data_IF_504614445674
#
_entry.id   IF_504614445674
#
_cell.length_a   1.000
_cell.length_b   1.000
_cell.length_c   1.000
_cell.angle_alpha   90.00
_cell.angle_beta   90.00
_cell.angle_gamma   90.00
#
_symmetry.space_group_name_H-M   'P 1'
#
loop_
_entity.id
_entity.type
_entity.pdbx_description
1 polymer ?
#
# COMPACT_ATOMS: atom_id res chain seq x y z
N UNK A 1 4.10 -24.23 11.41
CA UNK A 1 4.54 -23.53 10.27
C UNK A 1 5.66 -22.48 11.16
N UNK A 2 6.68 -22.33 10.60
CA UNK A 2 7.58 -21.04 11.08
C UNK A 2 7.03 -19.72 11.09
N UNK A 3 6.21 -18.74 12.24
CA UNK A 3 5.55 -17.65 11.81
C UNK A 3 6.75 -16.53 10.80
N UNK A 4 6.01 -15.89 9.94
CA UNK A 4 6.60 -14.59 9.17
C UNK A 4 6.71 -13.70 10.28
N UNK A 5 8.84 -13.82 9.90
CA UNK A 5 9.16 -12.52 10.69
C UNK A 5 9.96 -11.74 10.01
N UNK A 6 10.09 -10.18 10.34
CA UNK A 6 10.71 -9.48 9.59
C UNK A 6 11.94 -8.52 10.83
N UNK A 7 12.44 -7.91 9.54
CA UNK A 7 13.94 -7.57 10.41
C UNK A 7 14.33 -6.20 9.77
N UNK A 8 14.75 -5.47 10.91
CA UNK A 8 15.92 -4.20 9.34
C UNK A 8 17.06 -4.44 8.37
N UNK A 9 16.55 -3.69 7.41
CA UNK A 9 18.27 -3.59 6.55
C UNK A 9 19.23 -3.42 6.98
N UNK A 10 19.15 -2.96 8.22
CA UNK A 10 20.50 -2.12 9.25
C UNK A 10 20.64 -3.12 10.45
N UNK A 11 19.51 -3.34 11.12
CA UNK A 11 19.98 -4.89 12.52
C UNK A 11 19.01 -5.90 11.89
N UNK A 12 19.76 -7.01 11.36
CA UNK A 12 19.05 -8.15 10.75
C UNK A 12 18.90 -9.21 12.20
N UNK A 13 19.33 -8.55 13.35
CA UNK A 13 19.06 -9.17 15.00
C UNK A 13 17.37 -9.11 15.32
N UNK A 14 16.99 -7.88 14.99
CA UNK A 14 15.44 -7.80 15.57
C UNK A 14 14.67 -8.85 14.40
N UNK A 15 13.64 -8.69 15.37
CA UNK A 15 12.14 -9.32 15.38
C UNK A 15 11.14 -8.66 15.28
N UNK A 16 9.99 -8.69 14.22
CA UNK A 16 9.04 -7.82 13.80
C UNK A 16 7.56 -8.76 13.52
N UNK A 17 6.80 -8.56 13.28
CA UNK A 17 5.84 -9.55 13.25
C UNK A 17 5.05 -8.66 11.97
N UNK A 18 4.31 -8.96 10.98
CA UNK A 18 3.68 -8.59 10.20
C UNK A 18 2.51 -7.14 10.70
N UNK A 19 1.75 -6.91 11.54
CA UNK A 19 1.07 -6.07 12.17
C UNK A 19 2.28 -4.64 12.74
N UNK A 20 3.04 -5.21 13.24
CA UNK A 20 4.41 -4.74 14.15
C UNK A 20 4.97 -3.74 12.87
N UNK A 21 5.18 -4.23 11.66
CA UNK A 21 5.60 -3.25 10.51
C UNK A 21 5.33 -2.84 9.51
N UNK A 22 3.48 -3.17 9.49
CA UNK A 22 2.63 -2.37 8.55
C UNK A 22 2.19 -0.95 9.10
N UNK A 23 2.24 -1.05 10.77
CA UNK A 23 2.07 -0.17 11.77
C UNK A 23 3.18 1.24 11.99
N UNK A 24 4.31 0.95 10.91
CA UNK A 24 5.60 1.07 11.47
C UNK A 24 5.75 2.04 10.23
N UNK A 25 6.28 2.84 9.95
CA UNK A 25 7.02 3.70 8.64
C UNK A 25 8.45 2.91 8.88
N UNK A 26 9.02 3.00 9.73
CA UNK A 26 10.57 2.54 9.89
C UNK A 26 11.13 1.57 10.82
N UNK A 27 12.27 0.98 11.06
CA UNK A 27 12.41 0.12 11.61
C UNK A 27 13.21 1.52 13.12
N UNK A 28 13.18 0.67 14.02
CA UNK A 28 13.82 1.57 15.66
C UNK A 28 15.34 2.32 14.97
N UNK A 29 16.17 1.50 13.97
CA UNK A 29 17.00 1.90 13.42
C UNK A 29 17.28 2.88 12.46
N UNK A 30 16.28 3.19 12.38
CA UNK A 30 16.01 4.60 10.68
C UNK A 30 16.01 3.02 9.32
N UNK A 31 16.21 1.77 9.40
CA UNK A 31 16.27 1.22 8.36
C UNK A 31 14.80 0.70 7.60
N UNK A 32 14.47 -0.06 6.82
CA UNK A 32 13.29 -0.35 5.77
C UNK A 32 13.41 -1.98 6.41
N UNK A 33 11.90 -2.16 6.83
CA UNK A 33 11.52 -4.04 7.38
C UNK A 33 11.85 -4.53 6.00
N UNK A 34 12.30 -5.83 5.92
CA UNK A 34 12.47 -6.81 4.93
C UNK A 34 12.21 -8.37 5.92
N UNK A 35 11.51 -9.24 5.26
CA UNK A 35 11.10 -10.52 5.20
C UNK A 35 12.49 -11.08 5.32
N UNK A 36 12.34 -11.58 6.87
CA UNK A 36 13.92 -12.50 7.25
C UNK A 36 13.69 -14.14 6.66
N UNK A 37 12.89 -14.07 5.71
CA UNK A 37 12.84 -15.51 4.69
C UNK A 37 11.88 -14.95 3.60
N UNK A 38 12.17 -15.49 2.38
CA UNK A 38 11.02 -15.24 0.56
C UNK A 38 10.22 -16.55 0.72
N UNK A 39 9.20 -16.81 0.50
CA UNK A 39 8.76 -18.06 0.20
C UNK A 39 9.29 -18.80 -1.08
N UNK A 40 9.97 -19.18 -1.56
CA UNK A 40 10.21 -19.69 -3.08
C UNK A 40 8.91 -20.48 -3.35
N UNK A 41 8.62 -20.48 -5.26
CA UNK A 41 7.69 -21.10 -5.73
C UNK A 41 8.62 -21.47 -6.70
N UNK A 42 7.81 -23.05 -6.82
CA UNK A 42 8.61 -23.63 -7.54
C UNK A 42 7.71 -23.92 -9.50
N UNK A 43 7.92 -24.61 -10.25
CA UNK A 43 7.36 -24.90 -11.60
C UNK A 43 6.05 -25.48 -10.75
N UNK A 44 5.60 -26.40 -10.73
CA UNK A 44 4.75 -27.02 -9.98
C UNK A 44 3.76 -26.32 -9.66
N UNK A 45 4.22 -25.52 -8.47
CA UNK A 45 3.50 -23.55 -8.09
C UNK A 45 3.08 -23.14 -9.01
N UNK A 46 3.66 -22.48 -9.80
CA UNK A 46 3.36 -22.05 -10.95
C UNK A 46 2.62 -22.68 -11.95
N UNK A 47 2.54 -24.16 -11.90
CA UNK A 47 1.11 -25.06 -12.98
C UNK A 47 -0.04 -24.35 -12.40
N UNK A 48 -0.20 -24.81 -10.74
CA UNK A 48 -0.98 -24.49 -10.30
C UNK A 48 -1.91 -23.19 -10.45
N UNK A 49 -1.25 -21.82 -10.43
CA UNK A 49 -1.29 -20.63 -9.92
C UNK A 49 -1.93 -19.91 -11.35
N UNK A 50 -1.99 -20.90 -12.38
CA UNK A 50 -2.44 -20.19 -13.18
C UNK A 50 -4.04 -20.86 -13.51
N UNK A 51 -4.40 -21.84 -12.80
CA UNK A 51 -5.78 -22.27 -12.76
C UNK A 51 -6.36 -21.11 -11.42
N UNK A 52 -5.55 -20.19 -10.88
CA UNK A 52 -6.38 -19.23 -9.92
C UNK A 52 -6.61 -17.93 -10.44
N UNK A 53 -8.07 -17.54 -10.26
CA UNK A 53 -7.99 -16.40 -10.16
C UNK A 53 -7.54 -14.98 -9.67
N UNK A 54 -7.52 -14.01 -9.77
CA UNK A 54 -6.16 -12.94 -9.22
C UNK A 54 -6.12 -12.97 -7.94
N UNK A 55 -7.78 -13.12 -7.60
CA UNK A 55 -8.25 -12.84 -5.50
C UNK A 55 -7.12 -13.61 -5.32
N UNK A 56 -7.51 -15.10 -5.43
CA UNK A 56 -6.50 -16.53 -5.16
C UNK A 56 -5.81 -16.86 -5.45
N UNK A 57 -4.99 -15.89 -6.55
CA UNK A 57 -3.72 -16.37 -6.76
C UNK A 57 -3.02 -14.90 -5.82
N UNK A 58 -3.21 -13.56 -5.14
CA UNK A 58 -2.81 -12.65 -4.46
C UNK A 58 -3.00 -13.21 -3.01
N UNK A 59 -4.08 -14.01 -2.38
CA UNK A 59 -4.48 -14.93 -1.09
C UNK A 59 -2.96 -15.51 -1.25
N UNK A 60 -2.97 -16.45 -2.18
CA UNK A 60 -1.69 -17.63 -2.20
C UNK A 60 -0.08 -17.00 -2.10
N UNK A 61 -0.22 -16.13 -2.67
CA UNK A 61 1.56 -14.99 -2.60
C UNK A 61 1.00 -14.34 -1.42
N UNK A 62 0.43 -13.32 -0.76
CA UNK A 62 0.54 -12.55 0.35
C UNK A 62 0.09 -13.51 1.32
N UNK A 63 -0.25 -14.30 1.78
CA UNK A 63 -0.41 -15.24 3.25
C UNK A 63 0.65 -15.51 3.76
N UNK A 64 1.72 -15.55 2.75
CA UNK A 64 3.27 -16.25 3.07
C UNK A 64 3.77 -14.95 3.33
N UNK A 65 3.62 -13.99 3.27
CA UNK A 65 4.16 -12.51 4.11
C UNK A 65 3.33 -12.05 5.32
N UNK A 66 1.96 -12.30 5.44
CA UNK A 66 1.23 -11.55 6.28
C UNK A 66 0.22 -12.93 7.95
N UNK A 67 0.98 -14.53 7.33
CA UNK A 67 0.29 -15.14 8.27
C UNK A 67 1.84 -14.96 9.64
N UNK A 68 0.90 -15.22 11.08
CA UNK A 68 -0.52 -15.87 11.38
C UNK A 68 -1.01 -14.33 11.45
N UNK A 69 -0.96 -13.16 11.45
CA UNK A 69 -1.78 -11.97 11.16
C UNK A 69 -3.14 -12.18 10.68
N UNK A 70 -2.61 -12.37 9.37
CA UNK A 70 -4.27 -12.67 9.06
C UNK A 70 -4.20 -14.33 8.50
N UNK A 71 -5.62 -14.98 8.82
CA UNK A 71 -4.81 -16.20 8.10
C UNK A 71 -6.05 -16.32 6.00
N UNK A 72 -5.80 -17.33 6.12
CA UNK A 72 -6.29 -17.15 4.43
C UNK A 72 -7.70 -16.32 3.92
N UNK A 73 -8.73 -17.00 4.95
CA UNK A 73 -10.23 -17.07 4.67
C UNK A 73 -10.54 -14.75 4.70
N UNK A 74 -9.79 -14.70 6.04
CA UNK A 74 -9.31 -13.28 6.39
C UNK A 74 -9.23 -12.40 5.44
N UNK A 75 -7.85 -12.47 4.93
CA UNK A 75 -6.83 -11.91 3.97
C UNK A 75 -7.82 -12.23 2.32
N UNK A 76 -8.58 -13.22 2.00
CA UNK A 76 -9.63 -13.17 1.03
C UNK A 76 -10.45 -12.21 0.97
N UNK A 77 -11.40 -11.73 2.01
CA UNK A 77 -12.35 -10.87 2.56
C UNK A 77 -11.51 -9.61 1.73
N UNK A 78 -9.98 -9.60 2.66
CA UNK A 78 -10.02 -8.37 2.50
C UNK A 78 -9.45 -8.00 0.78
N UNK A 79 -8.74 -8.93 0.44
CA UNK A 79 -8.21 -8.49 -1.02
C UNK A 79 -9.41 -8.51 -2.17
N UNK A 80 -10.32 -9.16 -1.86
CA UNK A 80 -11.92 -9.06 -2.94
C UNK A 80 -12.27 -7.76 -2.59
N UNK A 81 -12.60 -7.36 -1.03
CA UNK A 81 -12.82 -5.99 -0.89
C UNK A 81 -12.02 -4.73 -1.62
N UNK A 82 -10.75 -5.11 -1.80
CA UNK A 82 -9.38 -4.33 -2.11
C UNK A 82 -9.92 -3.92 -3.63
N UNK A 83 -10.06 -4.89 -4.76
CA UNK A 83 -10.20 -4.91 -5.90
C UNK A 83 -11.66 -4.80 -6.48
N UNK A 84 -12.93 -4.65 -5.74
CA UNK A 84 -14.41 -4.63 -6.32
C UNK A 84 -14.65 -3.19 -7.25
N UNK A 85 -13.58 -2.42 -7.15
CA UNK A 85 -13.68 -0.99 -7.78
C UNK A 85 -13.17 -0.89 -9.04
N UNK A 86 -11.72 -2.14 -9.07
CA UNK A 86 -11.38 -2.36 -10.44
C UNK A 86 -11.85 -2.31 -11.75
N UNK A 87 -11.71 -1.61 -12.98
CA UNK A 87 -12.80 -1.83 -13.89
C UNK A 87 -12.59 -3.49 -14.47
N UNK A 88 -11.63 -3.73 -14.36
CA UNK A 88 -11.16 -5.29 -15.02
C UNK A 88 -11.67 -6.45 -13.69
N UNK A 89 -12.53 -7.66 -14.30
CA UNK A 89 -12.40 -8.59 -13.22
C UNK A 89 -11.31 -9.11 -12.70
N UNK A 90 -10.19 -9.38 -13.61
CA UNK A 90 -8.93 -9.65 -13.09
C UNK A 90 -7.64 -8.58 -12.57
N UNK A 91 -8.36 -7.50 -12.51
CA UNK A 91 -7.22 -6.56 -11.75
C UNK A 91 -6.03 -5.82 -12.17
N UNK A 92 -5.48 -6.67 -13.51
CA UNK A 92 -4.39 -6.50 -14.23
C UNK A 92 -4.55 -6.69 -15.53
N UNK A 93 -4.64 -6.67 -17.01
CA UNK A 93 -4.88 -7.07 -18.30
C UNK A 93 -3.81 -7.45 -18.99
N UNK A 94 -3.40 -8.35 -19.65
CA UNK A 94 -2.33 -8.47 -20.96
C UNK A 94 -2.85 -8.43 -22.00
N UNK A 95 -1.98 -7.96 -22.92
CA UNK A 95 -2.29 -7.41 -24.25
C UNK A 95 -1.15 -7.90 -24.80
N UNK A 96 -1.25 -8.89 -25.87
CA UNK A 96 -0.48 -8.93 -26.82
C UNK A 96 0.08 -7.91 -27.88
N UNK A 97 1.61 -7.48 -27.96
CA UNK A 97 1.35 -6.62 -29.15
C UNK A 97 2.56 -6.96 -29.85
N UNK A 98 2.18 -7.75 -31.42
CA UNK A 98 3.45 -8.53 -32.41
C UNK A 98 3.82 -9.53 -31.46
N UNK A 99 5.25 -9.56 -30.60
CA UNK A 99 5.80 -10.53 -29.98
C UNK A 99 5.79 -10.09 -28.70
N UNK A 100 5.82 -8.94 -28.16
CA UNK A 100 5.91 -8.34 -26.62
C UNK A 100 4.56 -8.95 -26.27
N UNK A 101 4.44 -8.25 -24.63
CA UNK A 101 3.32 -8.38 -24.10
C UNK A 101 3.37 -7.90 -22.87
N UNK A 102 2.10 -6.88 -22.89
CA UNK A 102 1.79 -5.59 -22.47
C UNK A 102 1.37 -5.64 -21.25
N UNK A 103 1.73 -5.66 -19.91
CA UNK A 103 1.43 -5.65 -18.63
C UNK A 103 0.21 -4.42 -18.33
N UNK A 104 -1.04 -4.09 -18.17
CA UNK A 104 -1.89 -2.71 -18.38
C UNK A 104 -2.04 -2.97 -16.79
N UNK A 105 -1.64 -1.76 -15.78
CA UNK A 105 -1.81 -1.86 -14.12
C UNK A 105 -3.09 -0.83 -13.92
N UNK A 106 -3.18 0.34 -14.99
CA UNK A 106 -3.85 1.10 -15.11
C UNK A 106 -5.75 1.36 -14.96
N UNK A 107 -6.13 -0.25 -14.58
CA UNK A 107 -7.56 -0.43 -14.37
C UNK A 107 -8.07 0.24 -13.04
N UNK A 108 -7.56 0.72 -12.06
CA UNK A 108 -8.04 0.86 -10.32
C UNK A 108 -8.10 2.44 -10.64
N UNK A 109 -9.18 2.81 -9.28
CA UNK A 109 -9.42 3.91 -9.32
C UNK A 109 -9.35 5.37 -9.58
N UNK A 110 -7.78 5.49 -9.40
CA UNK A 110 -7.14 6.70 -9.94
C UNK A 110 -6.30 6.54 -11.34
N UNK A 111 -6.50 5.45 -11.91
CA UNK A 111 -5.66 5.11 -13.66
C UNK A 111 -4.14 4.85 -12.67
N UNK A 112 -3.64 5.22 -11.89
CA UNK A 112 -2.28 4.48 -11.32
C UNK A 112 -2.23 3.28 -10.74
N UNK A 113 -0.91 2.59 -11.09
CA UNK A 113 -0.28 0.92 -10.52
C UNK A 113 -0.64 0.47 -9.41
N UNK A 114 -0.40 2.05 -8.82
CA UNK A 114 -0.38 2.19 -7.02
C UNK A 114 -1.89 1.70 -6.63
N UNK A 115 -2.88 1.78 -7.22
CA UNK A 115 -4.01 1.26 -6.83
C UNK A 115 -3.95 0.19 -6.19
N UNK A 116 -2.95 -1.05 -6.85
CA UNK A 116 -3.04 -2.07 -6.73
C UNK A 116 -2.54 -2.18 -5.24
N UNK A 117 -1.57 -1.70 -4.70
CA UNK A 117 -1.45 -1.63 -3.48
C UNK A 117 -1.85 -0.82 -2.51
N UNK A 118 -2.56 0.61 -2.75
CA UNK A 118 -2.64 1.24 -2.03
C UNK A 118 -4.37 1.11 -1.46
N UNK A 119 -5.04 0.20 -2.24
CA UNK A 119 -6.65 -0.34 -1.94
C UNK A 119 -6.50 -1.13 -1.10
N UNK A 120 -5.13 -2.12 -1.23
CA UNK A 120 -5.04 -3.43 0.11
C UNK A 120 -4.56 -2.93 1.11
N UNK A 121 -3.48 -2.02 0.88
CA UNK A 121 -3.28 -1.07 2.17
C UNK A 121 -4.35 -0.43 2.94
N UNK A 122 -4.98 0.16 2.36
CA UNK A 122 -6.56 1.27 3.44
C UNK A 122 -7.30 -0.28 3.86
N UNK A 123 -7.61 -0.97 3.19
CA UNK A 123 -8.35 -2.12 3.54
C UNK A 123 -7.65 -2.85 5.16
N UNK A 124 -6.44 -2.93 5.11
CA UNK A 124 -5.51 -3.36 5.89
C UNK A 124 -5.65 -2.41 7.45
N UNK A 125 -5.34 -1.08 6.91
CA UNK A 125 -5.28 -0.45 8.30
C UNK A 125 -6.83 -0.38 8.66
N UNK A 126 -8.45 -0.46 7.73
CA UNK A 126 -9.15 -0.52 8.43
C UNK A 126 -8.86 -1.92 9.43
N UNK A 127 -8.92 -2.64 9.16
CA UNK A 127 -8.88 -3.90 9.67
C UNK A 127 -8.21 -3.77 11.01
N UNK A 128 -7.36 -3.27 10.89
CA UNK A 128 -6.23 -3.36 12.22
C UNK A 128 -6.76 -2.07 13.27
N UNK A 129 -7.31 -0.86 12.57
CA UNK A 129 -8.04 -0.22 13.49
C UNK A 129 -9.67 0.01 13.67
N UNK A 130 -10.10 -1.76 13.46
CA UNK A 130 -11.42 -1.73 13.73
C UNK A 130 -12.07 -2.08 15.20
N UNK A 131 -11.12 -2.28 16.24
CA UNK A 131 -11.41 -2.31 17.55
C UNK A 131 -10.43 -1.53 18.60
N UNK A 132 -9.92 -0.59 17.82
CA UNK A 132 -9.03 0.76 18.50
C UNK A 132 -9.73 2.05 18.13
N UNK A 133 -9.64 2.62 18.80
CA UNK A 133 -10.48 3.86 18.85
C UNK A 133 -9.48 4.86 18.85
N UNK A 134 -7.90 4.75 18.70
CA UNK A 134 -6.80 5.44 18.06
C UNK A 134 -7.07 6.12 17.01
N UNK A 135 -6.57 7.26 16.80
CA UNK A 135 -6.74 7.58 15.61
C UNK A 135 -5.26 6.96 15.09
N UNK A 136 -5.26 6.65 13.77
CA UNK A 136 -3.95 6.37 12.89
C UNK A 136 -3.78 7.59 11.75
N UNK A 137 -2.68 8.54 11.93
CA UNK A 137 -2.16 9.98 11.21
C UNK A 137 -1.06 9.17 10.05
N UNK A 138 -1.51 9.06 8.83
CA UNK A 138 -0.49 9.13 7.68
C UNK A 138 -0.09 9.76 6.77
N UNK A 139 1.04 10.17 7.07
CA UNK A 139 1.72 11.11 5.88
C UNK A 139 2.19 10.70 4.60
N UNK A 140 1.86 11.16 3.76
CA UNK A 140 2.53 10.69 2.41
C UNK A 140 3.18 12.04 1.91
N UNK A 141 4.52 12.13 1.12
CA UNK A 141 5.33 13.15 0.76
C UNK A 141 4.42 12.01 -1.32
N UNK A 142 4.10 13.22 -2.10
CA UNK A 142 3.86 12.68 -3.21
C UNK A 142 4.01 13.76 -4.60
N UNK A 143 4.41 13.18 -5.71
CA UNK A 143 4.28 13.89 -6.70
C UNK A 143 2.95 14.11 -8.04
N UNK A 144 2.01 12.95 -7.08
CA UNK A 144 0.82 13.16 -7.86
C UNK A 144 0.36 11.10 -8.09
N UNK A 145 0.78 10.39 -8.25
CA UNK A 145 0.22 9.20 -8.70
C UNK A 145 -0.07 8.57 -6.87
N UNK A 146 0.73 8.87 -6.12
CA UNK A 146 1.15 8.20 -5.20
C UNK A 146 -0.29 8.88 -4.00
N UNK A 147 -0.12 10.15 -3.86
CA UNK A 147 -1.52 10.64 -3.25
C UNK A 147 -2.56 10.25 -3.86
N UNK A 148 -2.95 10.56 -4.90
CA UNK A 148 -3.81 10.01 -5.63
C UNK A 148 -4.47 8.99 -5.27
N UNK A 149 -3.54 7.99 -5.91
CA UNK A 149 -4.30 6.77 -4.95
C UNK A 149 -4.20 6.34 -3.36
N UNK A 150 -3.58 7.03 -2.61
CA UNK A 150 -3.75 6.77 -1.10
C UNK A 150 -5.21 7.49 -0.51
N UNK A 151 -5.38 8.90 -1.19
CA UNK A 151 -6.65 9.35 -0.80
C UNK A 151 -8.12 8.78 -1.46
N UNK A 152 -7.55 7.90 -2.29
CA UNK A 152 -8.61 6.88 -3.13
C UNK A 152 -8.42 5.62 -2.34
N UNK A 153 -7.79 5.51 -1.89
CA UNK A 153 -8.06 4.06 -0.59
C UNK A 153 -8.47 4.30 1.00
N UNK A 154 -7.57 5.62 1.47
CA UNK A 154 -8.30 6.20 2.72
C UNK A 154 -9.68 7.20 3.29
N UNK A 155 -9.75 7.62 1.87
CA UNK A 155 -10.96 8.65 1.98
C UNK A 155 -12.16 8.30 2.92
N UNK A 156 -12.76 8.53 3.94
CA UNK A 156 -13.57 8.25 4.87
C UNK A 156 -14.02 6.74 5.64
N UNK A 157 -12.28 6.73 5.83
CA UNK A 157 -12.06 5.16 6.53
C UNK A 157 -12.50 5.69 8.28
N UNK A 158 -12.73 5.21 8.58
CA UNK A 158 -13.29 5.70 10.75
C UNK A 158 -11.74 5.64 10.88
N UNK A 159 -10.89 6.41 12.26
CA UNK A 159 -9.90 6.43 13.09
C UNK A 159 -8.77 6.52 12.08
N UNK A 160 -8.79 7.11 10.63
CA UNK A 160 -7.62 7.35 9.82
C UNK A 160 -7.54 9.05 9.46
N UNK A 161 -6.51 9.68 9.74
CA UNK A 161 -6.44 10.84 8.83
C UNK A 161 -5.39 10.67 8.35
N UNK A 162 -5.13 11.23 6.29
CA UNK A 162 -4.69 11.45 5.61
C UNK A 162 -3.99 12.80 5.57
N UNK A 163 -2.75 13.02 5.80
CA UNK A 163 -2.02 14.22 5.20
C UNK A 163 -1.25 14.05 4.24
N UNK A 164 -1.29 14.83 2.87
CA UNK A 164 -0.67 14.98 1.80
C UNK A 164 -0.03 15.78 1.48
N UNK A 165 1.58 15.52 1.45
CA UNK A 165 2.39 16.49 0.60
C UNK A 165 3.08 16.67 -1.02
N UNK A 166 2.49 17.57 -1.34
CA UNK A 166 2.88 17.80 -2.79
C UNK A 166 3.50 19.40 -3.04
N UNK A 167 4.30 19.14 -3.81
CA UNK A 167 4.55 20.65 -4.55
C UNK A 167 3.88 21.50 -4.63
N UNK A 168 3.52 22.80 -4.84
CA UNK A 168 2.97 23.45 -4.72
C UNK A 168 3.48 24.08 -6.23
N UNK A 169 1.93 23.91 -7.27
CA UNK A 169 2.54 23.85 -8.64
C UNK A 169 3.09 23.50 -9.60
N UNK A 170 3.61 22.18 -9.15
CA UNK A 170 4.63 21.38 -9.68
C UNK A 170 4.34 20.07 -9.73
N UNK A 171 2.87 19.47 -9.41
CA UNK A 171 2.19 18.17 -9.89
C UNK A 171 1.14 19.11 -11.17
N UNK A 172 0.81 17.29 -12.30
CA UNK A 172 0.02 18.02 -13.63
C UNK A 172 -1.52 18.08 -12.65
N UNK A 173 -2.08 19.35 -13.94
CA UNK A 173 -3.61 19.78 -13.24
C UNK A 173 -4.50 18.17 -13.15
N UNK A 174 -4.13 17.19 -13.54
CA UNK A 174 -4.95 16.14 -13.79
C UNK A 174 -4.57 15.24 -12.14
N UNK A 175 -3.54 15.27 -11.68
CA UNK A 175 -3.09 14.54 -10.52
C UNK A 175 -4.14 15.74 -9.47
N UNK A 176 -3.61 16.76 -10.09
CA UNK A 176 -4.10 17.55 -8.72
C UNK A 176 -5.87 17.58 -8.79
N UNK A 177 -6.27 17.67 -9.62
CA UNK A 177 -8.14 17.18 -9.46
C UNK A 177 -8.11 16.24 -9.20
N UNK A 178 -7.63 14.99 -9.14
CA UNK A 178 -7.77 13.57 -8.96
C UNK A 178 -7.30 13.49 -7.42
N UNK A 179 -6.83 14.56 -6.77
CA UNK A 179 -6.47 14.44 -5.12
C UNK A 179 -7.76 15.12 -4.77
N UNK A 180 -7.92 16.55 -4.73
CA UNK A 180 -8.67 17.75 -4.42
C UNK A 180 -10.40 17.30 -4.84
N UNK A 181 -10.67 16.43 -5.78
CA UNK A 181 -11.99 16.44 -5.82
C UNK A 181 -12.62 14.61 -5.65
N UNK A 182 -11.99 13.37 -5.16
CA UNK A 182 -12.08 12.53 -4.80
C UNK A 182 -12.80 12.84 -3.29
N UNK A 183 -12.38 13.72 -2.32
CA UNK A 183 -12.34 14.60 -0.93
C UNK A 183 -12.43 13.25 -0.24
N UNK A 184 -13.16 13.57 1.29
CA UNK A 184 -12.91 13.08 2.47
C UNK A 184 -12.69 13.96 3.73
N UNK A 185 -13.84 13.55 4.81
CA UNK A 185 -13.47 14.58 5.74
C UNK A 185 -11.89 14.26 6.51
N UNK A 186 -11.59 13.32 6.28
CA UNK A 186 -9.87 12.90 6.93
C UNK A 186 -8.87 13.30 5.71
N UNK A 187 -8.87 13.79 5.12
CA UNK A 187 -8.02 14.04 3.77
C UNK A 187 -7.96 15.87 3.89
N UNK A 188 -6.23 15.58 4.22
CA UNK A 188 -5.46 16.81 4.17
C UNK A 188 -4.52 17.04 3.33
N UNK A 189 -5.10 17.70 2.09
CA UNK A 189 -4.10 17.96 1.00
C UNK A 189 -3.06 19.17 1.28
N UNK A 190 -1.86 19.21 1.30
CA UNK A 190 -0.97 20.33 1.96
C UNK A 190 0.05 20.49 0.76
N UNK A 191 -0.11 21.55 0.30
CA UNK A 191 0.88 22.38 -0.95
C UNK A 191 2.10 22.86 -0.27
N UNK A 192 3.52 22.43 -0.45
CA UNK A 192 4.40 22.93 0.43
C UNK A 192 5.25 23.43 -1.11
N UNK A 193 5.65 24.99 -0.55
CA UNK A 193 6.25 26.03 -1.59
C UNK A 193 7.90 25.00 -1.65
N UNK A 194 8.00 24.21 -2.56
CA UNK A 194 9.37 23.39 -2.78
C UNK A 194 9.13 22.56 -3.63
N UNK A 195 10.04 21.73 -3.47
CA UNK A 195 10.28 20.53 -4.53
C UNK A 195 9.41 19.19 -3.90
N UNK A 196 9.45 18.08 -4.87
CA UNK A 196 9.11 16.86 -4.46
C UNK A 196 10.12 16.51 -3.07
N UNK A 197 11.46 16.90 -3.33
CA UNK A 197 12.30 16.19 -2.18
C UNK A 197 12.07 16.90 -0.76
N UNK A 198 11.45 18.27 -1.45
CA UNK A 198 11.34 18.86 0.22
C UNK A 198 10.40 18.36 0.81
N UNK A 199 9.23 18.32 -0.07
CA UNK A 199 8.26 16.99 1.14
C UNK A 199 8.57 16.28 1.38
N UNK A 200 9.50 15.21 0.79
CA UNK A 200 10.01 13.89 1.69
C UNK A 200 11.34 14.28 2.47
N UNK A 201 11.50 15.06 2.71
CA UNK A 201 12.76 15.68 3.56
C UNK A 201 11.57 15.89 4.94
N UNK A 202 10.98 16.91 4.81
CA UNK A 202 9.52 17.30 5.68
C UNK A 202 9.23 15.71 6.37
N UNK A 203 8.56 14.96 5.74
CA UNK A 203 8.46 13.68 6.14
C UNK A 203 9.03 12.59 6.94
N UNK A 204 10.74 12.93 6.36
CA UNK A 204 11.50 12.31 7.06
C UNK A 204 11.88 13.02 8.12
N UNK A 205 12.14 14.43 8.38
CA UNK A 205 12.43 14.49 9.63
C UNK A 205 11.35 14.69 10.54
N UNK A 206 9.90 14.57 10.56
CA UNK A 206 9.35 14.10 11.14
C UNK A 206 9.24 12.51 11.76
N UNK A 207 9.44 11.79 10.60
CA UNK A 207 9.75 10.44 11.25
C UNK A 207 11.17 10.29 12.15
N UNK A 208 11.83 10.77 11.92
CA UNK A 208 13.22 11.29 12.82
C UNK A 208 12.99 11.87 14.19
N UNK A 209 11.86 12.51 14.68
CA UNK A 209 11.96 13.40 15.84
C UNK A 209 10.99 12.03 16.60
N UNK A 210 11.54 12.06 17.87
CA UNK A 210 10.98 11.40 18.91
C UNK A 210 9.50 12.16 19.58
N UNK A 211 9.29 12.87 19.63
CA UNK A 211 7.98 13.76 19.84
C UNK A 211 6.72 13.23 19.23
N UNK A 212 6.66 12.44 17.98
CA UNK A 212 6.13 11.83 16.82
C UNK A 212 5.81 10.64 16.93
#
# INVERSE_FOLDING_TARGET
EKKMKYCSTRNKKLDFDFQQIFQRSLAPDGGLFVPKKIKKFNLKDLKQFKKLNYVDLAVTVISSFCEPTFNKKQLKILISKSYKKFKKKNVVNLVSINKDILLELYHGPTLAFKDIAMQCIGNIYEEFNKNNDEITNIIVATSGDTGAAAISALSNRKNINLFVLHPHNKISNIQRKIMTTIGGNNIYNIAVKGSFDDCQKIVKQMFADNLF
#
